data_IF_717460762368
#
_entry.id   IF_717460762368
#
_cell.length_a   1.000
_cell.length_b   1.000
_cell.length_c   1.000
_cell.angle_alpha   90.00
_cell.angle_beta   90.00
_cell.angle_gamma   90.00
#
_symmetry.space_group_name_H-M   'P 1'
#
loop_
_entity.id
_entity.type
_entity.pdbx_description
1 polymer ?
#
# COMPACT_ATOMS: atom_id res chain seq x y z
N UNK A 1 39.39 6.28 51.01
CA UNK A 1 38.94 4.99 50.36
C UNK A 1 37.87 4.73 49.95
N UNK A 2 37.61 5.43 48.90
CA UNK A 2 36.55 6.03 48.34
C UNK A 2 35.79 5.07 47.04
N UNK A 3 35.04 4.45 47.74
CA UNK A 3 35.35 3.14 46.34
C UNK A 3 33.83 3.61 45.36
N UNK A 4 34.09 3.33 44.29
CA UNK A 4 33.72 3.66 42.77
C UNK A 4 32.41 2.55 42.70
N UNK A 5 31.39 3.23 42.66
CA UNK A 5 30.05 1.93 41.98
C UNK A 5 29.57 2.15 40.76
N UNK A 6 30.93 1.00 39.94
CA UNK A 6 30.80 1.54 38.75
C UNK A 6 29.04 0.31 38.66
N UNK A 7 28.06 1.16 38.04
CA UNK A 7 26.90 0.36 37.27
C UNK A 7 27.12 0.20 35.76
N UNK A 8 26.86 -1.24 35.59
CA UNK A 8 26.86 -1.77 34.59
C UNK A 8 25.96 -1.59 33.69
N UNK A 9 24.97 -0.48 33.49
CA UNK A 9 23.93 -0.36 31.85
C UNK A 9 24.43 -1.59 31.21
N UNK A 10 23.30 -2.73 31.08
CA UNK A 10 23.21 -3.56 30.04
C UNK A 10 22.57 -3.21 29.18
N UNK A 11 23.25 -2.15 28.10
CA UNK A 11 22.34 -2.30 26.73
C UNK A 11 22.00 -3.44 26.31
N UNK A 12 21.03 -4.08 26.35
CA UNK A 12 20.36 -4.60 25.85
C UNK A 12 20.26 -4.10 24.29
N UNK A 13 20.60 -5.32 23.16
CA UNK A 13 19.57 -4.41 21.77
C UNK A 13 18.45 -5.28 21.69
N UNK A 14 17.77 -3.97 21.78
CA UNK A 14 16.12 -3.77 21.46
C UNK A 14 16.13 -4.23 19.44
N UNK A 15 16.63 -5.20 19.20
CA UNK A 15 16.23 -5.81 18.24
C UNK A 15 15.14 -6.47 17.65
N UNK A 16 13.60 -5.83 18.32
CA UNK A 16 12.12 -6.69 18.58
C UNK A 16 12.13 -6.62 16.67
N UNK A 17 12.08 -7.86 16.26
CA UNK A 17 11.13 -7.87 15.06
C UNK A 17 9.84 -7.50 15.03
N UNK A 18 9.27 -7.00 14.30
CA UNK A 18 7.45 -6.57 14.11
C UNK A 18 6.91 -7.82 14.41
N UNK A 19 6.13 -8.34 15.56
CA UNK A 19 5.53 -9.50 15.55
C UNK A 19 6.27 -10.87 16.28
N UNK A 20 7.39 -10.71 16.42
CA UNK A 20 8.14 -11.62 17.73
C UNK A 20 7.77 -11.53 18.79
N UNK A 21 7.17 -10.22 19.21
CA UNK A 21 6.60 -10.17 20.56
C UNK A 21 5.37 -10.70 20.60
N UNK A 22 4.52 -10.54 19.56
CA UNK A 22 3.24 -11.12 19.48
C UNK A 22 3.48 -12.32 20.81
N UNK A 23 2.11 -12.75 21.36
CA UNK A 23 2.06 -14.23 22.22
C UNK A 23 1.88 -15.25 21.20
N UNK A 24 2.44 -16.36 21.45
CA UNK A 24 2.66 -17.38 20.99
C UNK A 24 1.34 -17.97 20.71
N UNK A 25 0.14 -17.87 21.30
CA UNK A 25 -1.27 -18.25 20.61
C UNK A 25 -1.67 -17.53 19.48
N UNK A 26 -1.16 -16.03 19.28
CA UNK A 26 -2.00 -15.44 18.18
C UNK A 26 -1.01 -15.20 16.94
N UNK A 27 0.63 -16.09 17.33
CA UNK A 27 1.48 -16.54 16.13
C UNK A 27 0.82 -17.67 15.34
N UNK A 28 0.25 -18.62 16.36
CA UNK A 28 -0.26 -19.63 15.70
C UNK A 28 -1.54 -19.40 14.75
N UNK A 29 -2.15 -18.56 15.85
CA UNK A 29 -3.54 -18.32 14.94
C UNK A 29 -3.48 -17.71 13.89
N UNK A 30 -2.21 -16.94 13.36
CA UNK A 30 -2.25 -16.08 12.08
C UNK A 30 -1.91 -16.96 11.17
N UNK A 31 -0.48 -17.68 11.53
CA UNK A 31 0.08 -18.78 10.51
C UNK A 31 -1.18 -20.05 10.33
N UNK A 32 -1.70 -20.32 11.41
CA UNK A 32 -3.03 -21.54 11.18
C UNK A 32 -4.54 -20.67 9.76
N UNK A 33 -4.37 -19.38 9.71
CA UNK A 33 -5.22 -18.75 9.49
C UNK A 33 -4.47 -18.56 7.70
N UNK A 34 -3.19 -18.61 7.61
CA UNK A 34 -3.03 -18.62 6.25
C UNK A 34 -3.18 -19.88 4.91
N UNK A 35 -3.75 -19.44 4.19
CA UNK A 35 -4.60 -20.18 2.81
C UNK A 35 -3.77 -19.23 1.64
N UNK A 36 -3.70 -20.44 0.42
CA UNK A 36 -3.50 -19.94 -0.97
C UNK A 36 -4.78 -19.78 -1.70
N UNK A 37 -5.25 -18.46 -2.02
CA UNK A 37 -6.56 -18.14 -2.97
C UNK A 37 -6.26 -18.31 -4.30
N UNK A 38 -5.16 -18.11 -4.87
CA UNK A 38 -5.36 -18.11 -6.15
C UNK A 38 -4.18 -18.85 -6.96
N UNK A 39 -3.47 -19.49 -7.80
CA UNK A 39 -2.43 -20.17 -8.56
C UNK A 39 -1.75 -18.98 -8.95
N UNK A 40 -1.86 -17.78 -9.80
CA UNK A 40 -1.19 -16.57 -9.50
C UNK A 40 -1.00 -16.31 -8.44
N UNK A 41 0.17 -16.63 -7.61
CA UNK A 41 0.14 -16.70 -5.92
C UNK A 41 -0.12 -15.47 -5.01
N UNK A 42 -1.22 -15.62 -5.01
CA UNK A 42 -1.93 -14.66 -4.08
C UNK A 42 -2.34 -15.69 -3.02
N UNK A 43 -1.92 -15.24 -1.43
CA UNK A 43 -2.32 -16.20 0.14
C UNK A 43 -3.06 -14.90 0.76
N UNK A 44 -4.13 -15.59 1.88
CA UNK A 44 -4.83 -14.42 2.44
C UNK A 44 -4.72 -15.55 3.74
N UNK A 45 -4.07 -14.38 5.07
CA UNK A 45 -3.49 -14.12 5.88
C UNK A 45 -4.66 -13.34 6.90
N UNK A 46 -4.76 -13.53 7.62
CA UNK A 46 -5.10 -12.71 9.28
C UNK A 46 -4.37 -12.79 10.47
N UNK A 47 -3.89 -11.39 10.79
CA UNK A 47 -3.01 -11.51 11.81
C UNK A 47 -3.60 -11.19 12.75
N UNK A 48 -3.44 -11.88 13.85
CA UNK A 48 -3.75 -11.63 15.20
C UNK A 48 -2.96 -11.17 16.45
N UNK A 49 -3.41 -10.11 17.39
CA UNK A 49 -2.63 -9.42 18.22
C UNK A 49 -2.15 -7.68 17.69
N UNK A 50 -1.23 -7.85 18.09
CA UNK A 50 -0.62 -6.44 18.12
C UNK A 50 0.67 -7.05 17.20
N UNK A 51 0.67 -6.22 16.44
CA UNK A 51 2.05 -5.91 15.64
C UNK A 51 3.09 -4.97 15.67
N UNK A 52 3.04 -4.61 16.82
CA UNK A 52 3.84 -3.34 17.43
C UNK A 52 4.43 -2.52 16.84
N UNK A 53 3.92 -1.31 16.09
CA UNK A 53 4.43 -0.47 15.49
C UNK A 53 5.89 -0.02 15.87
N UNK A 54 6.94 -0.02 15.65
CA UNK A 54 8.44 -0.02 15.89
C UNK A 54 8.37 1.36 16.14
N UNK A 55 9.24 2.27 17.12
CA UNK A 55 9.47 3.54 16.89
C UNK A 55 10.16 3.84 16.17
N UNK A 56 10.88 3.01 15.09
CA UNK A 56 11.49 3.07 14.33
C UNK A 56 11.92 1.88 13.54
N UNK A 57 11.00 1.90 12.35
CA UNK A 57 12.10 0.79 11.11
C UNK A 57 12.66 1.06 10.10
N UNK A 58 14.30 0.98 10.16
CA UNK A 58 14.82 1.29 8.79
C UNK A 58 13.80 0.16 7.58
N UNK A 59 13.26 0.54 6.65
CA UNK A 59 13.46 -0.01 5.70
C UNK A 59 14.64 -1.36 5.70
N UNK A 60 14.09 -2.35 5.92
CA UNK A 60 15.49 -3.81 5.96
C UNK A 60 16.23 -3.11 4.46
N UNK A 61 17.79 -3.32 4.67
CA UNK A 61 18.06 -3.22 3.27
C UNK A 61 17.41 -4.09 2.39
N UNK A 62 17.46 -3.99 1.38
CA UNK A 62 16.63 -5.11 0.15
C UNK A 62 17.54 -6.04 0.57
N UNK A 63 17.41 -7.19 0.18
CA UNK A 63 18.10 -8.33 -0.28
C UNK A 63 18.85 -7.69 -1.77
N UNK A 64 19.92 -8.78 -1.92
CA UNK A 64 20.95 -8.63 -3.08
C UNK A 64 19.82 -8.86 -4.25
N UNK A 65 19.13 -10.13 -4.08
CA UNK A 65 18.30 -9.91 -5.47
C UNK A 65 16.99 -9.11 -5.28
N UNK A 66 16.61 -8.13 -4.34
CA UNK A 66 15.28 -6.57 -4.51
C UNK A 66 16.61 -5.59 -5.14
N UNK A 67 17.32 -5.47 -4.59
CA UNK A 67 18.66 -4.31 -5.25
C UNK A 67 18.98 -4.64 -6.47
N UNK A 68 19.17 -6.11 -7.06
CA UNK A 68 19.50 -6.14 -8.32
C UNK A 68 18.31 -5.85 -9.50
N UNK A 69 16.94 -6.12 -8.61
CA UNK A 69 15.86 -5.64 -9.66
C UNK A 69 15.15 -4.28 -9.45
N UNK A 70 15.46 -3.71 -8.60
CA UNK A 70 15.21 -2.34 -8.29
C UNK A 70 16.61 -1.21 -9.34
N UNK A 71 17.71 -2.19 -9.62
CA UNK A 71 19.11 -1.34 -10.90
C UNK A 71 18.57 -2.20 -12.36
N UNK A 72 17.69 -3.19 -12.35
CA UNK A 72 16.89 -3.53 -13.61
C UNK A 72 16.51 -2.87 -14.08
N UNK A 73 15.33 -2.22 -13.09
CA UNK A 73 14.08 -1.20 -13.17
C UNK A 73 14.35 -0.08 -13.74
N UNK A 74 15.70 0.43 -13.81
CA UNK A 74 16.25 1.59 -13.88
C UNK A 74 17.25 1.70 -15.30
N UNK A 75 17.05 0.37 -16.08
CA UNK A 75 18.14 0.41 -17.39
C UNK A 75 17.82 1.86 -18.51
N UNK A 76 18.78 2.43 -18.23
CA UNK A 76 18.82 3.33 -19.70
C UNK A 76 18.05 3.19 -20.96
N UNK A 77 17.35 3.91 -21.64
CA UNK A 77 16.48 3.28 -23.14
C UNK A 77 15.28 1.60 -22.31
N UNK A 78 15.03 1.40 -21.37
CA UNK A 78 14.07 0.69 -21.31
C UNK A 78 13.19 1.51 -20.40
N UNK A 79 11.46 0.84 -20.55
CA UNK A 79 11.07 1.70 -19.92
C UNK A 79 10.73 0.68 -18.34
N UNK A 80 10.55 1.93 -17.21
CA UNK A 80 11.05 1.18 -15.61
C UNK A 80 9.90 -0.58 -15.72
N UNK A 81 10.18 -1.45 -15.05
CA UNK A 81 9.38 -2.39 -14.76
C UNK A 81 8.07 -2.36 -14.14
N UNK A 82 8.92 -1.23 -13.10
CA UNK A 82 7.51 -1.00 -12.14
C UNK A 82 6.54 -0.25 -13.14
N UNK A 83 5.31 -0.29 -12.75
CA UNK A 83 4.22 0.85 -13.19
C UNK A 83 2.72 0.74 -12.43
N UNK A 84 2.64 1.35 -12.18
CA UNK A 84 0.45 1.65 -11.03
C UNK A 84 0.08 2.49 -12.15
N UNK A 85 -1.10 2.43 -11.77
CA UNK A 85 -2.58 2.91 -12.19
C UNK A 85 -3.47 3.75 -10.84
N UNK A 86 -3.32 4.46 -10.38
CA UNK A 86 -4.44 4.71 -9.23
C UNK A 86 -5.38 5.52 -9.43
N UNK A 87 -7.38 5.24 -9.41
CA UNK A 87 -7.76 6.12 -9.23
C UNK A 87 -8.78 5.95 -8.77
N UNK A 88 -9.86 6.93 -8.06
CA UNK A 88 -11.25 7.58 -7.69
C UNK A 88 -12.31 7.55 -8.80
N UNK A 89 -13.55 6.47 -8.36
CA UNK A 89 -14.66 7.38 -8.58
C UNK A 89 -15.86 7.06 -7.93
N UNK A 90 -16.65 7.82 -7.75
CA UNK A 90 -17.67 8.40 -7.07
C UNK A 90 -19.28 6.83 -7.37
N UNK A 91 -19.46 6.31 -6.23
CA UNK A 91 -20.42 5.49 -6.21
C UNK A 91 -21.74 5.87 -6.23
N UNK A 92 -22.82 5.39 -6.60
CA UNK A 92 -24.23 5.56 -5.88
C UNK A 92 -24.74 5.91 -4.81
N UNK A 93 -23.93 5.63 -4.11
CA UNK A 93 -24.17 6.10 -2.07
C UNK A 93 -23.13 7.31 -2.28
N UNK A 94 -22.78 8.02 -2.99
CA UNK A 94 -21.64 8.86 -3.05
C UNK A 94 -20.77 8.91 -2.09
N UNK A 95 -20.28 7.59 -2.08
CA UNK A 95 -18.66 7.39 -1.35
C UNK A 95 -17.54 7.14 -3.15
N UNK A 96 -16.65 6.53 -2.13
CA UNK A 96 -15.47 6.51 -3.49
C UNK A 96 -15.31 5.01 -3.27
N UNK A 97 -15.16 4.68 -5.02
CA UNK A 97 -14.12 3.39 -5.29
C UNK A 97 -12.91 3.60 -5.56
N UNK A 98 -11.82 3.19 -5.40
CA UNK A 98 -10.35 3.04 -5.32
C UNK A 98 -9.72 1.94 -6.20
N UNK A 99 -9.69 2.01 -7.15
CA UNK A 99 -9.37 1.20 -8.48
C UNK A 99 -7.60 1.68 -8.02
N UNK A 100 -7.04 0.13 -8.15
CA UNK A 100 -5.31 -0.08 -8.62
C UNK A 100 -4.53 -1.10 -9.46
N UNK A 101 -3.85 -0.66 -10.48
CA UNK A 101 -3.16 -1.90 -10.75
C UNK A 101 -1.69 -1.78 -10.20
N UNK A 102 -1.48 -2.93 -9.80
CA UNK A 102 0.03 -2.87 -9.59
C UNK A 102 0.90 -3.67 -10.42
N UNK A 103 1.58 -2.94 -11.33
CA UNK A 103 2.52 -3.26 -12.50
C UNK A 103 4.17 -3.71 -11.62
N UNK A 104 4.51 -4.60 -11.96
CA UNK A 104 6.14 -4.75 -11.67
C UNK A 104 6.26 -6.39 -12.15
N UNK A 105 7.23 -7.09 -11.73
CA UNK A 105 8.06 -8.28 -11.36
C UNK A 105 7.08 -9.20 -11.14
N UNK A 106 7.17 -10.93 -11.74
CA UNK A 106 6.38 -11.33 -11.31
C UNK A 106 6.43 -11.99 -9.47
N UNK A 107 5.77 -11.75 -8.72
CA UNK A 107 5.81 -11.62 -6.95
C UNK A 107 4.56 -12.38 -6.97
N UNK A 108 5.10 -13.24 -5.31
CA UNK A 108 3.59 -13.93 -4.37
C UNK A 108 2.88 -12.45 -3.65
N UNK A 109 1.56 -12.13 -3.67
CA UNK A 109 0.81 -11.67 -2.71
C UNK A 109 0.52 -11.88 -1.71
N UNK A 110 -0.15 -11.68 -1.14
CA UNK A 110 -0.82 -11.66 0.54
C UNK A 110 -1.43 -10.46 0.73
N UNK A 111 -2.90 -11.21 0.66
CA UNK A 111 -3.96 -10.17 1.03
C UNK A 111 -3.93 -10.57 2.57
N UNK A 112 -3.65 -9.58 3.09
CA UNK A 112 -3.80 -9.15 4.81
C UNK A 112 -4.37 -8.40 5.32
N UNK A 113 -5.17 -8.99 6.46
CA UNK A 113 -6.67 -8.23 7.23
C UNK A 113 -5.88 -8.44 8.61
N UNK A 114 -6.02 -7.12 9.34
CA UNK A 114 -5.38 -6.76 10.26
C UNK A 114 -6.65 -6.47 11.26
N UNK A 115 -6.70 -6.60 12.90
CA UNK A 115 -7.50 -5.50 13.50
C UNK A 115 -6.49 -5.60 15.03
N UNK A 116 -5.88 -4.29 14.73
CA UNK A 116 -5.22 -4.21 16.04
C UNK A 116 -5.62 -3.72 17.45
N UNK A 117 -5.02 -4.26 18.58
CA UNK A 117 -5.60 -3.38 19.95
C UNK A 117 -5.87 -2.18 19.56
N UNK A 118 -6.54 -0.78 19.95
CA UNK A 118 -6.54 -0.10 19.99
C UNK A 118 -6.50 0.92 18.73
N UNK A 119 -6.18 0.67 17.44
CA UNK A 119 -6.32 0.76 16.50
C UNK A 119 -7.39 0.49 15.19
N UNK A 120 -7.74 0.79 14.30
CA UNK A 120 -8.60 0.88 12.79
C UNK A 120 -7.98 -0.95 12.55
N UNK A 121 -9.07 -1.85 12.22
CA UNK A 121 -9.19 -2.82 11.51
C UNK A 121 -8.99 -2.51 10.00
N UNK A 122 -8.29 -3.19 9.23
CA UNK A 122 -7.93 -2.99 7.95
C UNK A 122 -7.86 -4.13 6.74
N UNK A 123 -7.66 -4.11 5.66
CA UNK A 123 -7.40 -5.03 4.69
C UNK A 123 -6.23 -4.38 4.00
N UNK A 124 -4.86 -4.96 3.59
CA UNK A 124 -4.01 -4.77 2.37
C UNK A 124 -3.54 -5.37 1.67
N UNK A 125 -3.00 -5.35 0.59
CA UNK A 125 -2.01 -5.84 -0.66
C UNK A 125 -0.71 -5.54 0.09
N UNK A 126 -0.08 -6.82 0.05
CA UNK A 126 1.64 -6.92 0.46
C UNK A 126 2.32 -7.74 -0.65
N UNK A 127 3.60 -7.57 -1.21
CA UNK A 127 4.33 -7.92 -1.98
C UNK A 127 4.86 -8.55 -0.88
N UNK A 128 5.12 -10.23 -1.16
CA UNK A 128 5.73 -11.26 -0.13
C UNK A 128 7.08 -11.74 -0.48
N UNK A 129 7.75 -10.65 -1.64
CA UNK A 129 9.00 -10.88 -2.11
C UNK A 129 10.02 -10.20 -1.47
N UNK A 130 9.66 -8.62 -0.56
CA UNK A 130 10.43 -7.96 -0.10
C UNK A 130 10.19 -8.28 1.07
N UNK A 131 9.70 -10.11 1.44
CA UNK A 131 9.51 -10.52 2.79
C UNK A 131 10.80 -11.84 2.44
N UNK A 132 11.28 -12.10 1.43
CA UNK A 132 12.18 -13.33 0.89
C UNK A 132 11.13 -14.33 0.54
N UNK A 133 10.14 -14.38 0.21
CA UNK A 133 9.05 -15.45 -0.54
C UNK A 133 9.49 -14.87 -2.40
N UNK A 134 10.17 -16.16 -2.93
CA UNK A 134 9.79 -16.09 -4.26
C UNK A 134 9.07 -16.62 -4.83
N UNK A 135 8.92 -16.46 -6.30
CA UNK A 135 8.06 -17.60 -6.56
C UNK A 135 8.08 -19.23 -6.66
N UNK A 136 9.18 -19.82 -5.97
CA UNK A 136 9.36 -20.98 -5.95
C UNK A 136 9.31 -21.46 -4.48
N UNK A 137 9.31 -20.53 -3.19
CA UNK A 137 9.41 -20.37 -1.81
C UNK A 137 7.70 -20.01 -1.26
N UNK A 138 7.05 -21.56 -1.19
CA UNK A 138 5.30 -21.66 -0.56
C UNK A 138 5.94 -20.69 1.14
N UNK A 139 4.55 -19.71 1.02
CA UNK A 139 5.11 -19.29 2.58
C UNK A 139 4.37 -20.15 3.38
N UNK A 140 3.36 -21.42 3.04
CA UNK A 140 2.25 -21.63 4.23
C UNK A 140 4.09 -23.04 4.36
N UNK A 141 4.97 -23.30 4.19
CA UNK A 141 6.26 -24.03 4.55
C UNK A 141 7.00 -23.50 5.57
N UNK A 142 7.19 -22.09 5.69
CA UNK A 142 8.02 -21.36 6.28
C UNK A 142 7.54 -19.47 6.47
N UNK A 143 6.00 -19.88 7.47
CA UNK A 143 5.43 -18.66 7.08
C UNK A 143 5.86 -17.53 8.17
N UNK A 144 7.36 -17.78 8.87
CA UNK A 144 7.54 -16.97 9.88
C UNK A 144 8.18 -15.31 9.67
N UNK A 145 8.54 -15.10 8.17
CA UNK A 145 8.54 -13.85 7.36
C UNK A 145 7.54 -12.96 7.11
N UNK A 146 6.21 -13.76 7.34
CA UNK A 146 5.01 -13.01 7.32
C UNK A 146 4.79 -12.51 8.33
N UNK A 147 4.98 -12.46 9.66
CA UNK A 147 4.96 -11.54 10.79
C UNK A 147 5.18 -10.13 10.43
N UNK A 148 5.75 -10.08 9.69
CA UNK A 148 6.04 -8.22 9.48
C UNK A 148 5.23 -7.70 8.28
N UNK A 149 4.66 -8.57 7.83
CA UNK A 149 3.71 -8.25 6.41
C UNK A 149 2.71 -7.29 6.93
N UNK A 150 2.50 -6.56 8.48
CA UNK A 150 1.75 -5.69 8.96
C UNK A 150 2.24 -4.32 7.96
N UNK A 151 3.75 -4.51 7.97
CA UNK A 151 4.42 -3.17 7.98
C UNK A 151 4.70 -3.16 6.76
N UNK A 152 4.72 -3.69 5.47
CA UNK A 152 4.70 -3.51 4.67
C UNK A 152 3.28 -3.28 3.70
N UNK A 153 2.20 -2.81 3.74
CA UNK A 153 1.11 -2.15 2.76
C UNK A 153 1.31 -1.80 1.83
N UNK A 154 0.85 -2.37 0.78
CA UNK A 154 1.53 -2.01 -0.93
C UNK A 154 0.25 -0.45 -1.23
N UNK A 155 -0.62 -1.55 -0.96
CA UNK A 155 -2.11 -0.53 -0.79
C UNK A 155 -3.07 -1.38 0.72
N UNK A 156 -4.28 -0.35 0.87
CA UNK A 156 -5.41 -1.33 1.28
C UNK A 156 -6.56 0.01 1.45
N UNK A 157 -7.37 -0.98 2.29
CA UNK A 157 -9.27 -0.33 3.00
C UNK A 157 -8.53 -0.27 4.26
N UNK A 158 -9.29 0.65 5.62
CA UNK A 158 -9.93 0.50 7.16
C UNK A 158 -11.21 0.48 7.14
N UNK A 159 -11.68 -0.02 7.97
CA UNK A 159 -13.03 0.04 8.49
C UNK A 159 -13.44 1.40 8.13
N UNK A 160 -12.80 2.36 8.29
CA UNK A 160 -13.43 3.76 8.85
C UNK A 160 -13.98 4.12 6.73
N UNK A 161 -13.34 3.36 6.40
CA UNK A 161 -13.27 3.57 4.40
C UNK A 161 -12.44 4.87 4.03
N UNK A 162 -11.13 4.58 4.55
CA UNK A 162 -10.13 5.07 4.18
C UNK A 162 -9.07 4.28 3.02
N UNK A 163 -9.41 4.75 2.30
CA UNK A 163 -8.81 3.80 1.04
C UNK A 163 -7.37 4.29 0.66
N UNK A 164 -5.98 3.41 0.73
CA UNK A 164 -4.95 3.75 0.44
C UNK A 164 -4.25 3.31 -0.89
N UNK A 165 -3.50 3.61 -1.97
CA UNK A 165 -2.59 2.88 -3.18
C UNK A 165 -1.46 3.80 -3.43
N UNK A 166 -0.34 3.14 -3.00
CA UNK A 166 1.09 3.53 -3.68
C UNK A 166 1.41 3.94 -5.41
N UNK A 167 2.25 4.60 -5.66
CA UNK A 167 2.59 4.14 -7.32
C UNK A 167 4.08 5.16 -6.80
N UNK A 168 4.82 3.92 -8.01
CA UNK A 168 6.47 4.44 -7.88
C UNK A 168 6.71 5.90 -8.89
N UNK A 169 7.41 6.96 -8.37
CA UNK A 169 7.61 7.82 -9.68
C UNK A 169 9.14 8.40 -9.68
N UNK A 170 10.29 9.01 -10.49
CA UNK A 170 10.80 9.22 -10.98
C UNK A 170 11.72 9.57 -9.93
N UNK A 171 11.34 10.63 -8.68
CA UNK A 171 11.96 10.58 -7.95
C UNK A 171 11.13 11.50 -6.78
N UNK A 172 11.22 11.60 -5.03
CA UNK A 172 10.71 12.20 -4.38
C UNK A 172 11.74 12.53 -3.45
N UNK A 173 11.59 13.78 -2.82
CA UNK A 173 12.46 14.74 -1.88
C UNK A 173 10.91 15.45 -1.03
N UNK A 174 10.91 14.70 0.31
CA UNK A 174 10.11 15.49 1.30
C UNK A 174 10.64 15.97 2.17
N UNK A 175 10.23 16.81 3.18
CA UNK A 175 10.67 17.38 4.25
C UNK A 175 11.55 16.45 4.87
N UNK A 176 12.50 17.21 5.37
CA UNK A 176 13.68 16.80 6.24
C UNK A 176 13.90 17.30 7.62
N UNK A 177 12.84 17.04 8.41
CA UNK A 177 12.75 17.71 10.00
C UNK A 177 12.89 17.24 10.84
N UNK A 178 14.54 17.44 11.52
CA UNK A 178 15.36 16.84 13.08
C UNK A 178 14.22 16.64 14.17
N UNK A 179 13.11 17.51 13.97
CA UNK A 179 12.18 16.78 15.09
C UNK A 179 11.07 15.74 15.14
N UNK A 180 11.15 15.67 13.74
CA UNK A 180 10.13 14.62 13.74
C UNK A 180 11.11 12.69 12.98
N UNK A 181 10.57 12.01 13.36
CA UNK A 181 10.67 10.80 13.34
C UNK A 181 10.50 10.02 11.57
N UNK A 182 11.45 9.39 11.33
CA UNK A 182 11.52 9.22 10.02
C UNK A 182 11.24 7.78 10.02
N UNK A 183 10.07 7.66 8.82
CA UNK A 183 9.58 6.25 8.93
C UNK A 183 9.74 5.95 7.10
N UNK A 184 9.80 4.12 7.08
CA UNK A 184 9.93 3.91 6.06
C UNK A 184 8.30 3.76 4.62
N UNK A 185 8.16 4.24 3.36
CA UNK A 185 7.47 4.79 2.66
C UNK A 185 6.66 3.83 2.66
N UNK A 186 6.30 2.27 3.05
CA UNK A 186 5.63 1.53 3.06
C UNK A 186 4.42 1.47 4.40
N UNK A 187 5.59 1.85 5.26
CA UNK A 187 4.90 2.09 7.00
C UNK A 187 4.16 3.30 7.03
N UNK A 188 4.75 4.20 6.44
CA UNK A 188 3.58 5.60 6.27
C UNK A 188 2.33 4.97 5.98
N UNK A 189 1.63 4.03 5.26
CA UNK A 189 0.65 3.24 4.35
C UNK A 189 0.14 2.49 5.80
N UNK A 190 1.04 1.91 6.31
CA UNK A 190 0.36 1.28 7.76
C UNK A 190 -0.15 2.09 8.86
N UNK A 191 0.52 3.17 8.82
CA UNK A 191 0.22 4.17 9.76
C UNK A 191 -1.25 4.94 9.76
N UNK A 192 -1.58 5.04 8.27
CA UNK A 192 -2.83 5.81 7.61
C UNK A 192 -3.91 5.00 7.91
N UNK A 193 -3.72 3.49 7.94
CA UNK A 193 -4.79 2.54 7.79
C UNK A 193 -5.14 2.22 9.29
N UNK A 194 -4.12 2.56 10.70
CA UNK A 194 -4.25 2.31 11.63
C UNK A 194 -4.64 3.61 12.35
N UNK A 195 -4.56 4.84 11.99
CA UNK A 195 -4.74 5.99 12.83
C UNK A 195 -5.83 6.75 12.04
N UNK A 196 -5.94 6.79 10.58
CA UNK A 196 -6.65 7.97 9.76
C UNK A 196 -8.21 7.57 9.19
N UNK A 197 -9.09 7.99 9.76
CA UNK A 197 -10.32 8.02 9.41
C UNK A 197 -10.80 8.86 8.01
N UNK A 198 -10.31 9.30 7.47
CA UNK A 198 -10.39 10.29 6.39
C UNK A 198 -9.05 10.91 5.42
N UNK A 199 -9.56 11.46 4.91
CA UNK A 199 -8.18 12.28 3.85
C UNK A 199 -7.54 12.94 4.61
N UNK A 200 -8.36 14.24 5.29
CA UNK A 200 -7.59 15.40 6.24
C UNK A 200 -6.65 14.53 7.14
N UNK A 201 -7.20 13.23 8.02
CA UNK A 201 -6.43 12.94 9.00
C UNK A 201 -5.45 11.87 8.54
N UNK A 202 -5.26 11.14 7.37
CA UNK A 202 -4.13 10.70 6.72
C UNK A 202 -3.21 11.87 6.32
N UNK A 203 -3.53 12.94 5.51
CA UNK A 203 -2.33 14.08 5.26
C UNK A 203 -1.63 14.75 6.58
N UNK A 204 -2.53 14.56 7.94
CA UNK A 204 -1.98 14.74 8.91
C UNK A 204 -1.05 13.69 9.52
N UNK A 205 -1.29 12.06 9.28
CA UNK A 205 -0.12 11.42 9.21
C UNK A 205 0.78 11.82 9.25
N UNK A 206 1.04 11.85 7.31
CA UNK A 206 2.29 12.85 6.72
C UNK A 206 3.13 13.62 7.48
N UNK A 207 2.43 14.33 7.86
CA UNK A 207 3.27 15.91 8.43
C UNK A 207 4.14 15.60 9.87
N UNK A 208 3.11 14.49 10.16
CA UNK A 208 4.54 14.14 11.25
C UNK A 208 5.12 13.03 11.13
N UNK A 209 6.00 12.67 10.12
CA UNK A 209 7.00 12.31 9.64
C UNK A 209 7.52 12.51 8.87
N UNK A 210 9.31 12.37 9.07
CA UNK A 210 10.22 12.29 7.39
C UNK A 210 9.71 10.92 6.77
N UNK A 211 10.00 10.90 5.64
CA UNK A 211 9.36 9.64 4.43
C UNK A 211 10.98 9.34 4.01
N UNK A 212 11.41 8.14 3.98
CA UNK A 212 12.94 7.23 3.40
C UNK A 212 11.76 6.30 2.70
N UNK A 213 13.18 6.52 1.40
CA UNK A 213 12.86 5.36 0.31
C UNK A 213 13.95 4.36 0.24
N UNK A 214 14.56 3.75 1.41
CA UNK A 214 15.71 3.14 0.96
C UNK A 214 15.47 2.05 0.82
N UNK A 215 14.24 1.70 1.03
CA UNK A 215 14.14 -0.10 0.50
C UNK A 215 13.15 0.09 -0.84
N UNK A 216 12.79 0.93 -1.68
CA UNK A 216 12.56 0.96 -3.00
C UNK A 216 12.53 2.00 -3.46
N UNK A 217 11.60 2.50 -4.70
CA UNK A 217 11.41 3.58 -5.58
C UNK A 217 11.04 4.48 -4.77
N UNK A 218 11.63 5.58 -4.96
CA UNK A 218 10.38 7.08 -4.59
C UNK A 218 9.05 6.69 -5.04
N UNK A 219 8.58 7.02 -4.32
CA UNK A 219 7.02 7.32 -4.21
C UNK A 219 5.66 8.31 -4.17
N UNK A 220 4.55 8.24 -4.74
CA UNK A 220 3.55 9.20 -4.13
C UNK A 220 2.49 8.00 -3.77
N UNK A 221 1.21 8.97 -3.08
CA UNK A 221 0.38 8.30 -2.58
C UNK A 221 -0.99 8.43 -3.20
N UNK A 222 -1.88 7.64 -3.27
CA UNK A 222 -3.70 8.33 -3.87
C UNK A 222 -4.13 7.96 -2.40
N UNK A 223 -5.07 8.34 -1.95
CA UNK A 223 -5.69 8.38 -0.51
C UNK A 223 -6.91 9.26 -1.13
N UNK A 224 -8.41 8.19 -0.86
CA UNK A 224 -9.86 8.66 -0.63
C UNK A 224 -10.16 8.02 0.28
N UNK A 225 -11.34 8.86 0.32
CA UNK A 225 -12.49 7.96 1.53
C UNK A 225 -13.91 7.84 1.38
N UNK A 226 -14.97 7.64 2.58
CA UNK A 226 -16.03 7.65 2.32
C UNK A 226 -16.96 8.84 2.15
N UNK A 227 -15.71 9.97 2.32
CA UNK A 227 -16.66 11.28 1.99
C UNK A 227 -17.07 12.06 0.67
N UNK A 228 -16.02 11.02 -0.41
CA UNK A 228 -15.99 11.72 -2.07
C UNK A 228 -15.09 12.24 -1.81
N UNK A 229 -14.01 12.57 -0.77
CA UNK A 229 -12.32 13.04 -1.08
C UNK A 229 -11.71 11.95 -1.74
N UNK A 230 -10.76 12.42 -2.31
CA UNK A 230 -9.45 12.20 -3.14
C UNK A 230 -8.71 13.19 -3.41
N UNK A 231 -7.55 12.81 -2.67
CA UNK A 231 -5.99 13.49 -2.99
C UNK A 231 -4.63 12.32 -3.53
N UNK A 232 -4.11 12.98 -4.17
CA UNK A 232 -2.38 12.76 -4.29
C UNK A 232 -1.79 13.31 -3.42
N UNK A 233 -0.58 12.65 -2.68
CA UNK A 233 0.52 13.21 -2.04
C UNK A 233 1.64 12.92 -2.32
N UNK A 234 2.07 13.72 -2.74
CA UNK A 234 3.68 14.04 -3.49
C UNK A 234 4.88 14.86 -2.57
N UNK A 235 5.82 13.87 -2.55
CA UNK A 235 7.22 14.65 -1.83
C UNK A 235 8.17 15.61 -2.95
N UNK A 236 7.99 16.72 -2.96
CA UNK A 236 8.59 17.41 -4.31
C UNK A 236 9.19 18.38 -3.70
N UNK A 237 10.42 18.72 -3.38
CA UNK A 237 11.32 20.45 -3.47
C UNK A 237 11.28 20.38 -2.11
N UNK A 238 11.55 19.11 -1.22
CA UNK A 238 11.59 19.00 0.30
C UNK A 238 10.00 19.60 1.26
N UNK A 239 8.80 19.41 0.29
CA UNK A 239 7.57 19.69 0.87
C UNK A 239 6.68 18.76 0.69
N UNK A 240 5.68 18.17 1.22
CA UNK A 240 4.17 17.74 0.91
C UNK A 240 3.44 18.16 0.01
N UNK A 241 3.17 18.19 -1.27
CA UNK A 241 2.79 18.48 -2.23
C UNK A 241 1.02 17.96 -2.04
N UNK A 242 0.11 18.62 -1.49
CA UNK A 242 -1.36 17.68 -1.40
C UNK A 242 -2.01 18.14 -3.00
N UNK A 243 -2.45 17.60 -3.74
CA UNK A 243 -3.01 17.49 -4.76
C UNK A 243 -4.21 17.33 -4.55
N UNK A 244 -5.35 18.16 -4.48
CA UNK A 244 -7.06 17.84 -4.26
C UNK A 244 -7.27 17.89 -5.96
N UNK A 245 -8.59 17.07 -5.79
CA UNK A 245 -9.70 16.75 -6.91
C UNK A 245 -10.42 17.92 -7.07
N UNK A 246 -11.23 18.51 -8.32
CA UNK A 246 -11.74 19.50 -8.22
C UNK A 246 -13.22 18.78 -8.90
N UNK A 247 -12.91 17.53 -9.22
CA UNK A 247 -13.84 16.75 -9.89
C UNK A 247 -14.39 15.61 -9.07
N UNK A 248 -15.40 14.71 -8.75
CA UNK A 248 -15.93 13.39 -8.11
C UNK A 248 -14.81 12.64 -8.40
N UNK A 249 -13.88 12.78 -9.05
CA UNK A 249 -12.81 11.61 -9.24
C UNK A 249 -11.67 11.92 -9.19
N UNK A 250 -10.68 11.29 -9.30
CA UNK A 250 -9.07 11.68 -9.19
C UNK A 250 -8.15 10.54 -10.17
N UNK A 251 -7.23 10.61 -10.58
CA UNK A 251 -6.48 10.01 -11.42
C UNK A 251 -4.72 10.21 -11.09
N UNK A 252 -3.79 9.04 -11.18
CA UNK A 252 -2.76 8.91 -10.56
C UNK A 252 -1.75 7.68 -11.28
N UNK A 253 -0.89 8.24 -12.06
CA UNK A 253 0.41 6.78 -12.33
C UNK A 253 1.61 7.53 -12.32
N UNK A 254 2.95 6.89 -12.89
CA UNK A 254 4.12 6.83 -12.35
C UNK A 254 4.97 7.96 -12.68
N UNK A 255 4.01 9.36 -12.49
CA UNK A 255 4.86 10.47 -12.59
C UNK A 255 4.40 11.69 -11.49
N UNK A 256 5.03 12.60 -11.66
CA UNK A 256 4.95 13.91 -10.69
C UNK A 256 4.04 14.50 -11.53
N UNK A 257 2.43 14.80 -10.78
CA UNK A 257 1.71 15.81 -11.40
C UNK A 257 1.82 17.19 -10.66
N UNK A 258 2.58 17.47 -9.96
CA UNK A 258 3.38 18.82 -9.00
C UNK A 258 3.73 19.55 -9.97
N UNK A 259 3.00 20.92 -10.39
CA UNK A 259 3.15 21.91 -11.24
C UNK A 259 3.14 21.68 -12.72
N UNK A 260 2.26 20.73 -13.16
CA UNK A 260 1.78 20.29 -14.36
C UNK A 260 0.06 20.86 -14.84
N UNK A 261 0.33 21.79 -16.01
CA UNK A 261 -1.01 21.57 -16.31
C UNK A 261 -2.14 20.66 -16.84
N UNK A 262 -3.53 20.45 -16.55
CA UNK A 262 -3.92 19.38 -16.85
C UNK A 262 -3.57 18.80 -18.24
N UNK A 263 -3.29 19.34 -18.87
CA UNK A 263 -3.15 19.22 -20.09
C UNK A 263 -1.60 17.96 -20.63
N UNK A 264 -0.69 18.77 -19.81
CA UNK A 264 1.09 18.45 -19.59
C UNK A 264 0.64 17.16 -19.12
N UNK A 265 -0.71 16.70 -17.73
CA UNK A 265 -0.60 15.72 -16.90
C UNK A 265 -0.78 14.51 -17.95
N UNK A 266 -2.31 15.01 -19.08
CA UNK A 266 -2.41 13.70 -19.77
C UNK A 266 -1.91 13.21 -20.62
N UNK A 267 -1.02 14.55 -21.33
CA UNK A 267 0.07 13.81 -22.32
C UNK A 267 1.30 13.13 -21.75
N UNK A 268 1.33 13.14 -20.20
CA UNK A 268 2.99 12.33 -19.41
C UNK A 268 2.93 11.06 -19.39
N UNK A 269 1.00 10.37 -19.57
CA UNK A 269 1.53 8.78 -19.74
C UNK A 269 -0.21 8.46 -19.88
N UNK A 270 -0.17 7.32 -21.11
CA UNK A 270 -1.33 6.89 -22.27
C UNK A 270 -2.50 6.20 -20.98
N UNK A 271 -2.08 5.83 -19.80
CA UNK A 271 -2.56 5.30 -18.43
C UNK A 271 -3.58 6.51 -18.22
N UNK A 272 -3.15 7.63 -17.81
CA UNK A 272 -3.60 8.45 -17.19
C UNK A 272 -4.57 9.29 -18.05
N UNK A 273 -4.30 9.22 -18.90
CA UNK A 273 -5.35 9.96 -20.51
C UNK A 273 -6.23 9.62 -20.61
N UNK A 274 -6.28 7.19 -20.42
CA UNK A 274 -6.81 6.94 -20.63
C UNK A 274 -8.30 6.68 -19.43
N UNK A 275 -7.94 6.68 -18.55
CA UNK A 275 -8.64 6.70 -17.75
C UNK A 275 -9.44 8.31 -17.37
N UNK A 276 -8.25 9.59 -17.50
CA UNK A 276 -8.91 10.40 -17.25
C UNK A 276 -10.64 10.89 -18.20
N UNK A 277 -9.94 10.59 -19.88
CA UNK A 277 -10.96 10.70 -20.73
C UNK A 277 -12.23 9.90 -20.51
N UNK A 278 -11.98 8.80 -20.10
CA UNK A 278 -13.02 8.01 -19.62
C UNK A 278 -14.18 8.12 -18.79
N UNK A 279 -12.88 8.72 -17.10
CA UNK A 279 -13.82 9.79 -16.22
C UNK A 279 -14.46 10.97 -16.62
N UNK A 280 -13.60 12.00 -17.17
CA UNK A 280 -14.48 12.92 -17.77
C UNK A 280 -15.70 12.82 -18.68
N UNK A 281 -15.98 11.97 -19.45
CA UNK A 281 -17.14 11.70 -20.27
C UNK A 281 -18.18 10.70 -19.48
N UNK A 282 -17.68 9.99 -18.10
CA UNK A 282 -18.64 9.48 -17.72
C UNK A 282 -19.66 10.13 -16.75
N UNK A 283 -21.13 10.14 -17.08
CA UNK A 283 -22.19 10.83 -16.70
C UNK A 283 -22.79 10.47 -15.39
N UNK A 284 -22.80 9.22 -15.29
CA UNK A 284 -23.49 8.30 -14.04
C UNK A 284 -22.22 7.75 -13.62
N UNK A 285 -22.64 7.73 -12.03
CA UNK A 285 -21.71 7.09 -10.79
C UNK A 285 -21.20 5.73 -11.53
N UNK A 286 -20.15 5.23 -10.79
CA UNK A 286 -19.36 3.92 -11.82
C UNK A 286 -19.47 2.58 -10.20
N UNK A 287 -19.86 1.35 -10.78
CA UNK A 287 -20.01 0.34 -10.06
C UNK A 287 -18.53 -0.57 -9.77
N UNK A 288 -17.78 -1.27 -8.51
CA UNK A 288 -16.76 -1.91 -8.69
C UNK A 288 -16.35 -2.63 -9.92
N UNK A 289 -17.69 -3.23 -10.71
CA UNK A 289 -17.19 -4.03 -11.98
C UNK A 289 -16.79 -3.06 -12.99
N UNK A 290 -17.44 -2.10 -13.30
CA UNK A 290 -17.13 -1.06 -14.26
C UNK A 290 -15.43 -0.36 -14.00
N UNK A 291 -15.46 -0.15 -12.52
CA UNK A 291 -13.95 0.35 -12.12
C UNK A 291 -13.00 -0.50 -12.44
N UNK A 292 -13.03 -2.27 -12.15
CA UNK A 292 -12.70 -2.99 -12.31
C UNK A 292 -11.96 -3.20 -14.45
N UNK A 293 -13.82 -2.93 -14.59
CA UNK A 293 -13.26 -3.14 -16.30
C UNK A 293 -12.20 -1.97 -16.73
N UNK A 294 -12.19 -0.93 -16.18
CA UNK A 294 -11.02 0.22 -16.72
C UNK A 294 -10.16 -0.02 -16.13
N UNK A 295 -9.75 -0.40 -14.88
CA UNK A 295 -8.15 -1.39 -14.62
C UNK A 295 -7.99 -2.40 -16.02
N UNK A 296 -8.87 -3.28 -16.26
CA UNK A 296 -8.28 -4.48 -17.43
C UNK A 296 -8.27 -3.33 -18.72
N UNK A 297 -8.66 -2.24 -18.98
CA UNK A 297 -8.13 -1.73 -20.34
C UNK A 297 -7.08 -0.88 -20.30
N UNK A 298 -6.50 -0.49 -18.83
CA UNK A 298 -5.07 0.31 -18.66
C UNK A 298 -4.27 -0.79 -17.81
N UNK A 299 -4.76 -2.11 -17.96
CA UNK A 299 -3.68 -3.37 -17.29
C UNK A 299 -2.13 -3.05 -18.63
N UNK A 300 -0.83 -3.53 -17.90
CA UNK A 300 -0.04 -3.96 -18.57
C UNK A 300 0.01 -5.09 -18.40
N UNK A 301 1.42 -6.01 -19.21
CA UNK A 301 1.60 -6.93 -19.17
C UNK A 301 1.74 -7.77 -18.30
N UNK A 302 2.81 -7.07 -17.60
CA UNK A 302 3.46 -7.36 -16.14
C UNK A 302 2.70 -6.71 -14.67
N UNK A 303 1.12 -6.53 -15.10
CA UNK A 303 0.30 -6.94 -13.97
C UNK A 303 -0.01 -7.91 -13.02
N UNK A 304 0.59 -7.30 -11.78
CA UNK A 304 0.74 -8.67 -10.70
C UNK A 304 -0.97 -8.99 -9.82
N UNK A 305 -1.34 -7.79 -9.73
CA UNK A 305 -3.10 -7.34 -9.02
C UNK A 305 -3.96 -6.46 -9.55
N UNK A 306 -4.70 -6.43 -9.57
CA UNK A 306 -5.50 -5.48 -9.98
C UNK A 306 -6.72 -5.28 -8.68
N UNK A 307 -7.13 -4.30 -7.70
CA UNK A 307 -7.89 -4.40 -6.88
C UNK A 307 -8.82 -3.11 -7.42
N UNK A 308 -10.14 -2.88 -6.36
CA UNK A 308 -11.43 -2.22 -6.56
C UNK A 308 -11.48 -2.33 -4.93
N UNK A 309 -11.20 -0.72 -3.82
CA UNK A 309 -11.79 -0.85 -2.69
C UNK A 309 -12.74 -0.10 -2.73
N UNK A 310 -13.98 -1.01 -2.07
CA UNK A 310 -15.61 0.37 -2.24
C UNK A 310 -15.41 0.80 -0.61
N UNK A 311 -14.90 2.17 -0.79
CA UNK A 311 -15.27 2.68 1.14
C UNK A 311 -16.22 2.93 1.60
N UNK A 312 -17.42 2.95 1.14
CA UNK A 312 -19.05 3.01 1.70
C UNK A 312 -19.32 1.33 2.54
N UNK A 313 -19.31 0.39 1.26
CA UNK A 313 -19.68 -0.87 1.36
C UNK A 313 -18.38 -1.76 2.26
N UNK A 314 -17.20 -1.19 2.30
CA UNK A 314 -16.20 -2.24 2.58
C UNK A 314 -15.70 -3.54 1.69
N UNK A 315 -16.56 -3.34 0.84
CA UNK A 315 -16.41 -4.68 -0.15
C UNK A 315 -14.93 -4.52 -1.30
N UNK A 316 -14.45 -5.20 -1.55
CA UNK A 316 -13.20 -5.06 -2.38
C UNK A 316 -13.30 -6.48 -3.58
N UNK A 317 -12.99 -5.59 -4.56
CA UNK A 317 -12.26 -7.19 -5.91
C UNK A 317 -10.95 -7.09 -5.73
N UNK A 318 -10.37 -8.63 -6.06
CA UNK A 318 -9.21 -8.67 -6.44
C UNK A 318 -8.90 -9.35 -7.64
N UNK A 319 -8.21 -9.26 -8.32
CA UNK A 319 -8.00 -10.38 -9.64
C UNK A 319 -6.27 -10.19 -9.77
N UNK A 320 -5.67 -11.22 -9.93
CA UNK A 320 -4.38 -11.76 -10.20
C UNK A 320 -4.32 -11.67 -11.18
N UNK A 321 -2.94 -11.55 -11.71
CA UNK A 321 -1.92 -11.92 -13.22
C UNK A 321 -3.55 -11.51 -14.27
N UNK A 322 -3.99 -10.53 -14.58
CA UNK A 322 -4.75 -10.42 -15.65
C UNK A 322 -5.92 -11.34 -15.75
N UNK A 323 -6.40 -12.35 -14.55
CA UNK A 323 -7.09 -12.98 -15.36
C UNK A 323 -8.71 -12.57 -14.49
N UNK A 324 -9.24 -11.22 -15.41
CA UNK A 324 -10.11 -10.77 -14.95
C UNK A 324 -11.42 -11.65 -15.31
N UNK A 325 -11.63 -12.87 -15.69
CA UNK A 325 -12.44 -13.68 -15.75
C UNK A 325 -12.61 -14.44 -14.26
N UNK A 326 -11.63 -14.11 -13.30
CA UNK A 326 -11.45 -15.01 -12.15
C UNK A 326 -11.38 -13.71 -11.12
N UNK A 327 -12.67 -13.32 -10.57
CA UNK A 327 -12.37 -12.34 -9.52
C UNK A 327 -12.73 -12.62 -8.04
N UNK A 328 -11.67 -12.11 -7.22
CA UNK A 328 -12.08 -12.83 -5.52
C UNK A 328 -13.34 -11.19 -5.40
N UNK A 329 -14.39 -11.83 -4.97
CA UNK A 329 -14.92 -10.64 -4.20
C UNK A 329 -15.15 -10.97 -2.79
N UNK A 330 -14.19 -9.95 -1.85
CA UNK A 330 -14.55 -9.93 -0.53
C UNK A 330 -14.69 -8.91 0.28
N UNK A 331 -15.04 -9.05 1.58
CA UNK A 331 -15.38 -8.05 2.30
C UNK A 331 -14.32 -8.39 3.75
N UNK A 332 -14.14 -6.65 3.95
CA UNK A 332 -13.39 -6.19 5.33
C UNK A 332 -14.43 -6.53 6.84
N UNK A 333 -15.76 -6.44 6.65
CA UNK A 333 -16.51 -6.49 7.25
C UNK A 333 -16.64 -8.19 8.21
N UNK A 334 -16.98 -8.86 7.17
CA UNK A 334 -16.66 -10.24 7.48
C UNK A 334 -15.71 -10.57 8.23
N UNK A 335 -14.56 -10.19 8.06
CA UNK A 335 -13.33 -10.72 8.39
C UNK A 335 -13.10 -10.24 10.04
N UNK A 336 -13.87 -8.58 10.23
CA UNK A 336 -14.07 -8.33 11.62
C UNK A 336 -15.04 -9.37 12.27
N UNK A 337 -16.15 -9.27 11.48
CA UNK A 337 -17.52 -10.01 12.69
C UNK A 337 -16.98 -11.70 12.73
N UNK A 338 -15.97 -12.36 12.24
CA UNK A 338 -15.53 -13.78 12.35
C UNK A 338 -14.87 -13.91 13.78
N UNK A 339 -15.10 -12.87 14.74
CA UNK A 339 -14.32 -13.09 15.73
C UNK A 339 -14.87 -13.47 16.92
#
# INVERSE_FOLDING_TARGET
>A
MTILLIVFILLSPLTGIAGQNAPQSDRLKTFKSLKKLDDFPLYVMRFYGDYSLPDYVPETSPSQDIQKELQNGNLPGYPPLWACTCFSATTEQGGQLLGRNFDWSYHPALLLFTDPPGRYASVSMVDIFYLGYTGSDAPDKNPGGLLRSPLLPFDGLNEKGLAVGMMAVPAANGPDDPQKRTVGSLLIIRLMLDYAKNVEEAIDVFKNFNIEFSGGPPLHYFITDRSGKSVVVELVGGKISVLRSTHPWQVATNFIITGLSPENARASCWRYKKVWDTLENQTNTLSSLNVLSLLKDVSQSNTIWSVVYDTSSLDFLVVMGRKYDRVHELSLKQAVSSQ
#
